data_IF_891282049001
#
_entry.id   IF_891282049001
#
_cell.length_a   1.000
_cell.length_b   1.000
_cell.length_c   1.000
_cell.angle_alpha   90.00
_cell.angle_beta   90.00
_cell.angle_gamma   90.00
#
_symmetry.space_group_name_H-M   'P 1'
#
loop_
_entity.id
_entity.type
_entity.pdbx_description
1 polymer ?
#
# COMPACT_ATOMS: atom_id res chain seq x y z
N UNK A 1 -11.60 3.41 -15.88
CA UNK A 1 -10.96 4.69 -15.41
C UNK A 1 -9.35 3.88 -15.36
N UNK A 2 -8.34 3.88 -16.57
CA UNK A 2 -7.58 3.22 -16.15
C UNK A 2 -5.49 4.24 -15.83
N UNK A 3 -5.66 4.02 -14.82
CA UNK A 3 -4.78 4.70 -14.29
C UNK A 3 -3.47 3.85 -13.87
N UNK A 4 -1.95 4.32 -14.58
CA UNK A 4 -1.26 3.79 -14.56
C UNK A 4 0.35 4.56 -13.36
N UNK A 5 0.52 3.86 -12.68
CA UNK A 5 2.08 4.36 -12.42
C UNK A 5 3.01 4.19 -12.46
N UNK A 6 3.75 4.92 -13.57
CA UNK A 6 5.15 5.06 -14.14
C UNK A 6 6.26 5.20 -12.91
N UNK A 7 7.04 4.34 -13.27
CA UNK A 7 8.31 4.28 -12.32
C UNK A 7 9.76 4.01 -12.79
N UNK A 8 9.68 4.88 -14.66
CA UNK A 8 10.62 4.98 -15.07
C UNK A 8 11.98 6.26 -14.42
N UNK A 9 11.32 6.90 -13.72
CA UNK A 9 12.30 7.59 -13.38
C UNK A 9 12.96 7.50 -11.78
N UNK A 10 12.37 6.45 -11.23
CA UNK A 10 13.26 5.83 -9.65
C UNK A 10 13.84 4.74 -10.49
N UNK A 11 14.09 4.46 -11.60
CA UNK A 11 14.88 3.32 -11.72
C UNK A 11 16.53 3.77 -11.48
N UNK A 12 17.61 2.84 -10.79
CA UNK A 12 19.04 3.37 -10.51
C UNK A 12 18.85 3.88 -8.67
N UNK A 13 17.45 4.46 -8.52
CA UNK A 13 17.59 4.58 -6.94
C UNK A 13 16.56 3.78 -6.11
N UNK A 14 15.76 2.82 -6.77
CA UNK A 14 15.49 2.16 -6.11
C UNK A 14 15.10 0.57 -7.10
N UNK A 15 15.66 -0.05 -6.28
CA UNK A 15 15.85 -1.67 -6.62
C UNK A 15 14.49 -3.17 -6.63
N UNK A 16 14.87 -4.13 -6.90
CA UNK A 16 13.68 -5.05 -6.16
C UNK A 16 13.56 -5.51 -4.96
N UNK A 17 14.97 -5.39 -4.19
CA UNK A 17 15.48 -5.51 -2.58
C UNK A 17 14.55 -4.96 -2.15
N UNK A 18 14.56 -3.55 -2.15
CA UNK A 18 14.01 -2.30 -1.53
C UNK A 18 12.50 -2.65 -1.90
N UNK A 19 12.08 -2.75 -2.16
CA UNK A 19 10.59 -3.29 -2.85
C UNK A 19 10.14 -4.70 -1.72
N UNK A 20 11.33 -5.80 -1.84
CA UNK A 20 11.12 -6.94 -1.09
C UNK A 20 10.71 -6.58 0.51
N UNK A 21 11.67 -5.68 0.81
CA UNK A 21 12.13 -5.24 2.30
C UNK A 21 10.67 -5.00 2.59
N UNK A 22 9.97 -4.19 2.13
CA UNK A 22 8.62 -3.18 2.51
C UNK A 22 7.38 -4.21 2.54
N UNK A 23 7.59 -5.23 1.49
CA UNK A 23 6.45 -6.08 1.61
C UNK A 23 5.68 -6.44 2.48
N UNK A 24 6.12 -7.30 3.63
CA UNK A 24 5.54 -7.61 4.84
C UNK A 24 4.66 -6.48 5.54
N UNK A 25 5.51 -5.37 5.72
CA UNK A 25 4.66 -4.07 6.30
C UNK A 25 3.64 -3.71 5.30
N UNK A 26 3.95 -3.89 3.70
CA UNK A 26 2.65 -3.69 3.27
C UNK A 26 1.31 -4.48 3.50
N UNK A 27 1.55 -5.86 3.03
CA UNK A 27 0.31 -6.80 3.59
C UNK A 27 -0.32 -6.37 4.75
N UNK A 28 0.48 -6.35 5.95
CA UNK A 28 0.23 -6.36 7.29
C UNK A 28 -0.87 -4.57 7.21
N UNK A 29 -0.25 -3.58 6.65
CA UNK A 29 -1.06 -2.21 6.24
C UNK A 29 -2.34 -2.21 5.32
N UNK A 30 -2.60 -4.31 4.73
CA UNK A 30 -3.28 -4.04 3.22
C UNK A 30 -4.76 -4.62 4.83
N UNK A 31 -3.65 -5.43 5.11
CA UNK A 31 -4.60 -6.37 6.43
C UNK A 31 -5.51 -5.67 7.30
N UNK A 32 -4.51 -4.38 8.27
CA UNK A 32 -4.92 -3.72 9.06
C UNK A 32 -6.59 -2.90 8.03
N UNK A 33 -6.35 -2.54 7.18
CA UNK A 33 -6.95 -1.61 6.45
C UNK A 33 -8.55 -2.67 6.55
N UNK A 34 -8.53 -3.66 5.20
CA UNK A 34 -9.36 -4.69 5.05
C UNK A 34 -10.34 -4.93 6.44
N UNK A 35 -9.45 -5.26 7.32
CA UNK A 35 -10.41 -5.91 8.71
C UNK A 35 -10.77 -5.26 9.59
N UNK A 36 -10.23 -3.46 9.26
CA UNK A 36 -10.29 -2.49 10.36
C UNK A 36 -10.00 -2.81 11.77
N UNK A 37 -8.63 -2.70 11.56
CA UNK A 37 -7.69 -3.42 12.87
C UNK A 37 -6.73 -2.24 12.92
N UNK A 38 -5.95 -2.19 14.06
CA UNK A 38 -5.10 -0.94 14.51
C UNK A 38 -5.51 0.38 15.15
N UNK A 39 -4.70 1.16 14.61
CA UNK A 39 -5.01 2.71 15.15
C UNK A 39 -5.95 3.39 14.10
N UNK A 40 -7.11 4.13 14.75
CA UNK A 40 -8.12 5.04 14.04
C UNK A 40 -8.52 4.09 13.18
N UNK A 41 -9.21 2.87 12.76
CA UNK A 41 -9.94 1.97 12.28
C UNK A 41 -11.06 2.40 12.47
N UNK A 42 -11.66 3.18 13.48
CA UNK A 42 -13.05 3.50 13.38
C UNK A 42 -13.31 4.68 12.31
N UNK A 43 -12.24 5.07 11.94
CA UNK A 43 -12.69 6.22 10.64
C UNK A 43 -12.12 5.73 9.25
N UNK A 44 -12.56 4.25 8.98
CA UNK A 44 -11.96 3.77 7.62
C UNK A 44 -13.50 3.13 6.83
N UNK A 45 -14.73 3.82 7.11
CA UNK A 45 -15.25 3.68 5.99
C UNK A 45 -15.50 4.37 4.79
N UNK A 46 -14.74 5.03 3.86
CA UNK A 46 -14.12 5.13 2.93
C UNK A 46 -13.41 4.41 2.01
N UNK A 47 -12.85 3.32 2.70
CA UNK A 47 -12.82 2.16 1.76
C UNK A 47 -13.44 1.20 1.26
N UNK A 48 -14.73 1.03 2.30
CA UNK A 48 -15.91 0.73 1.31
C UNK A 48 -16.70 1.08 0.29
N UNK A 49 -16.01 2.73 0.25
CA UNK A 49 -17.09 3.98 -0.75
C UNK A 49 -16.07 3.69 -2.36
N UNK A 50 -16.84 3.77 -3.20
CA UNK A 50 -16.42 3.51 -4.42
C UNK A 50 -15.64 5.13 -4.73
#
# INVERSE_FOLDING_TARGET
MDIVLNRDNLKGFIEQKDYDAILPNIEKAHNDLENKTGAGSEFTGWIDLP
#
